data_IF_924319925498
#
_entry.id   IF_924319925498
#
_cell.length_a   1.000
_cell.length_b   1.000
_cell.length_c   1.000
_cell.angle_alpha   90.00
_cell.angle_beta   90.00
_cell.angle_gamma   90.00
#
_symmetry.space_group_name_H-M   'P 1'
#
loop_
_entity.id
_entity.type
_entity.pdbx_description
1 polymer ?
#
# COMPACT_ATOMS: atom_id res chain seq x y z
N UNK A 1 -26.15 11.39 3.50
CA UNK A 1 -25.07 11.14 3.14
C UNK A 1 -25.28 10.74 2.06
N UNK A 2 -24.64 10.35 1.09
CA UNK A 2 -24.12 9.02 0.35
C UNK A 2 -23.83 7.82 0.34
N UNK A 3 -22.85 8.07 1.00
CA UNK A 3 -22.10 6.70 1.76
C UNK A 3 -21.33 7.33 3.19
N UNK A 4 -21.61 5.95 4.20
CA UNK A 4 -20.77 6.07 5.26
C UNK A 4 -19.63 4.91 5.46
N UNK A 5 -19.04 5.34 6.13
CA UNK A 5 -18.02 3.82 6.30
C UNK A 5 -17.51 4.13 8.00
N UNK A 6 -17.29 2.55 8.62
CA UNK A 6 -16.35 2.48 9.97
C UNK A 6 -15.67 1.20 9.67
N UNK A 7 -14.22 1.49 11.12
CA UNK A 7 -13.81 0.58 11.21
C UNK A 7 -13.90 -0.04 12.62
N UNK A 8 -15.21 -0.18 13.17
CA UNK A 8 -15.34 -0.56 14.10
C UNK A 8 -15.24 -2.36 14.05
N UNK A 9 -14.70 -3.50 15.24
CA UNK A 9 -15.12 -4.55 15.29
C UNK A 9 -16.80 -4.73 15.11
N UNK A 10 -17.00 -6.11 14.51
CA UNK A 10 -18.44 -6.83 14.34
C UNK A 10 -19.30 -6.20 15.67
N UNK A 11 -20.48 -6.16 15.08
CA UNK A 11 -21.62 -5.31 16.03
C UNK A 11 -21.43 -4.12 17.40
N UNK A 12 -20.03 -3.17 16.72
CA UNK A 12 -19.93 -2.34 17.90
C UNK A 12 -21.04 -1.02 17.20
N UNK A 13 -21.18 -0.79 15.82
CA UNK A 13 -22.21 0.04 15.14
C UNK A 13 -23.37 -0.28 15.45
N UNK A 14 -24.23 -1.33 15.60
CA UNK A 14 -25.00 -2.17 15.74
C UNK A 14 -25.09 -1.52 16.81
N UNK A 15 -24.88 -1.82 18.09
CA UNK A 15 -24.61 -1.05 19.74
C UNK A 15 -25.33 0.32 19.55
N UNK A 16 -24.54 0.93 18.81
CA UNK A 16 -24.25 2.37 19.00
C UNK A 16 -25.33 3.14 18.27
N UNK A 17 -26.44 2.24 17.34
CA UNK A 17 -27.60 2.30 16.62
C UNK A 17 -27.23 3.13 15.41
N UNK A 18 -26.03 2.88 14.83
CA UNK A 18 -25.78 3.70 13.04
C UNK A 18 -25.29 1.54 12.23
N UNK A 19 -25.38 1.00 13.05
CA UNK A 19 -25.06 -0.38 11.91
C UNK A 19 -25.87 -0.08 10.93
N UNK A 20 -25.56 -1.04 10.01
CA UNK A 20 -25.88 -0.86 8.30
C UNK A 20 -27.52 -0.83 8.72
N UNK A 21 -28.33 -1.86 8.90
CA UNK A 21 -29.72 -2.17 8.99
C UNK A 21 -30.33 -0.70 9.36
N UNK A 22 -30.14 0.27 10.47
CA UNK A 22 -30.82 1.25 11.22
C UNK A 22 -30.65 2.28 10.15
N UNK A 23 -29.44 2.11 8.98
CA UNK A 23 -28.94 3.16 8.28
C UNK A 23 -29.50 3.24 6.81
N UNK A 24 -29.27 1.92 6.47
CA UNK A 24 -30.11 1.47 5.42
C UNK A 24 -31.87 1.68 5.44
N UNK A 25 -31.92 1.15 6.68
CA UNK A 25 -33.79 2.12 7.07
C UNK A 25 -33.96 3.12 6.48
N UNK A 26 -33.29 4.11 6.99
CA UNK A 26 -33.34 5.86 6.68
C UNK A 26 -32.64 6.60 5.28
N UNK A 27 -32.03 5.73 4.71
CA UNK A 27 -31.74 5.76 3.35
C UNK A 27 -31.08 4.40 2.61
N UNK A 28 -32.20 4.39 1.85
CA UNK A 28 -32.24 2.91 1.39
C UNK A 28 -31.01 3.19 0.17
N UNK A 29 -30.68 4.18 -0.42
CA UNK A 29 -29.34 4.46 -1.22
C UNK A 29 -27.94 4.35 -0.42
N UNK A 30 -27.91 4.49 0.72
CA UNK A 30 -26.77 4.58 1.56
C UNK A 30 -25.95 3.50 0.96
N UNK A 31 -24.40 3.47 0.90
CA UNK A 31 -23.83 2.93 0.71
C UNK A 31 -22.92 2.46 1.98
N UNK A 32 -22.68 1.24 2.61
CA UNK A 32 -22.27 1.24 3.81
C UNK A 32 -20.75 0.72 4.08
N UNK A 33 -19.82 1.05 4.14
CA UNK A 33 -18.28 0.31 4.03
C UNK A 33 -17.94 0.09 5.37
N UNK A 34 -17.54 -1.11 5.42
CA UNK A 34 -17.30 -1.87 7.04
C UNK A 34 -15.85 -2.18 6.40
N UNK A 35 -14.43 -1.88 7.57
CA UNK A 35 -13.21 -2.38 7.18
C UNK A 35 -13.06 -2.74 8.49
N UNK A 36 -12.49 -4.43 8.74
CA UNK A 36 -12.10 -4.66 9.41
C UNK A 36 -10.80 -5.77 9.27
N UNK A 37 -10.08 -6.35 10.52
CA UNK A 37 -9.01 -7.43 10.27
C UNK A 37 -9.36 -8.39 9.42
N UNK A 38 -10.32 -9.32 10.31
CA UNK A 38 -10.87 -10.60 9.93
C UNK A 38 -11.98 -10.46 9.15
N UNK A 39 -12.91 -9.37 8.81
CA UNK A 39 -14.33 -9.60 7.87
C UNK A 39 -15.18 -9.52 9.35
N UNK A 40 -16.68 -9.83 8.77
CA UNK A 40 -17.56 -9.61 9.60
C UNK A 40 -17.93 -10.87 9.82
N UNK A 41 -17.38 -11.83 9.22
CA UNK A 41 -18.13 -13.51 9.58
C UNK A 41 -16.37 -14.12 10.26
N UNK A 42 -16.85 -15.41 10.59
CA UNK A 42 -15.52 -16.28 11.34
C UNK A 42 -15.24 -16.52 12.57
N UNK A 43 -14.08 -17.52 13.24
CA UNK A 43 -13.79 -17.81 14.19
C UNK A 43 -13.34 -16.31 14.70
N UNK A 44 -12.44 -15.67 14.01
CA UNK A 44 -11.52 -14.52 14.26
C UNK A 44 -11.88 -13.29 14.15
N UNK A 45 -13.69 -13.42 13.82
CA UNK A 45 -14.38 -11.91 13.62
C UNK A 45 -14.39 -10.82 14.72
N UNK A 46 -13.90 -11.47 16.00
CA UNK A 46 -13.96 -10.14 16.86
C UNK A 46 -12.54 -10.47 17.99
N UNK A 47 -11.73 -10.93 17.39
CA UNK A 47 -10.10 -11.15 17.76
C UNK A 47 -9.43 -9.68 17.83
N UNK A 48 -8.73 -9.13 18.37
CA UNK A 48 -7.72 -8.14 18.07
C UNK A 48 -7.12 -8.95 17.33
N UNK A 49 -6.17 -7.94 16.18
CA UNK A 49 -5.10 -8.34 15.18
C UNK A 49 -4.55 -7.03 14.59
N UNK A 50 -3.56 -6.73 14.10
CA UNK A 50 -3.10 -5.95 13.09
C UNK A 50 -2.76 -6.19 11.71
N UNK A 51 -2.36 -5.29 11.05
CA UNK A 51 -2.07 -5.44 9.62
C UNK A 51 -1.23 -6.83 9.25
N UNK A 52 -0.06 -6.87 10.26
CA UNK A 52 0.89 -8.23 10.35
C UNK A 52 0.34 -9.80 10.40
N UNK A 53 -0.88 -9.61 11.64
CA UNK A 53 -1.11 -11.03 12.24
C UNK A 53 -2.44 -10.90 10.11
N UNK A 54 -2.82 -10.39 9.51
CA UNK A 54 -4.09 -10.13 8.55
C UNK A 54 -3.14 -10.90 7.14
N UNK A 55 -1.91 -10.25 7.36
CA UNK A 55 -1.08 -10.86 6.19
C UNK A 55 -0.56 -11.79 6.22
N UNK A 56 -0.14 -12.46 7.98
CA UNK A 56 0.52 -14.05 8.21
C UNK A 56 -0.78 -14.43 7.79
N UNK A 57 -1.83 -14.58 8.11
CA UNK A 57 -3.02 -15.53 7.84
C UNK A 57 -3.21 -15.90 6.19
N UNK A 58 -3.23 -14.30 5.23
CA UNK A 58 -3.20 -14.38 3.93
C UNK A 58 -2.37 -15.10 3.42
N UNK A 59 -1.19 -15.86 3.50
CA UNK A 59 -0.19 -16.35 3.23
C UNK A 59 0.79 -15.43 2.52
N UNK A 60 0.38 -14.14 2.46
CA UNK A 60 1.07 -13.02 1.84
C UNK A 60 2.35 -12.78 2.78
N UNK A 61 3.14 -12.80 3.67
CA UNK A 61 3.96 -12.34 4.82
C UNK A 61 4.68 -13.66 4.85
N UNK A 62 4.30 -14.41 4.33
CA UNK A 62 5.44 -15.91 4.47
C UNK A 62 6.22 -15.76 3.23
N UNK A 63 5.57 -15.16 2.50
CA UNK A 63 6.75 -15.47 0.58
C UNK A 63 7.82 -14.31 0.91
N UNK A 64 7.40 -12.89 2.01
CA UNK A 64 8.12 -11.49 2.30
C UNK A 64 9.40 -12.10 3.01
N UNK A 65 10.58 -11.80 3.07
CA UNK A 65 11.53 -12.39 3.25
C UNK A 65 13.15 -11.82 2.28
N UNK A 66 14.27 -12.80 2.85
CA UNK A 66 15.19 -13.32 2.22
C UNK A 66 15.38 -14.94 2.63
N UNK A 67 16.32 -15.40 1.73
CA UNK A 67 16.46 -16.80 1.75
C UNK A 67 16.98 -17.47 3.00
N UNK A 68 16.13 -18.58 3.92
CA UNK A 68 17.22 -18.91 4.98
C UNK A 68 17.02 -18.07 6.12
N UNK A 69 15.99 -16.49 5.73
CA UNK A 69 15.65 -16.29 6.93
C UNK A 69 13.95 -16.23 7.71
N UNK A 70 13.83 -15.24 8.22
CA UNK A 70 12.27 -15.12 8.95
C UNK A 70 11.96 -14.19 7.74
N UNK A 71 10.35 -14.41 8.47
CA UNK A 71 9.23 -13.45 7.57
C UNK A 71 9.83 -11.98 7.77
N UNK A 72 9.67 -11.23 6.95
CA UNK A 72 10.21 -9.55 7.38
C UNK A 72 8.71 -8.93 6.71
N UNK A 73 8.56 -7.89 7.85
CA UNK A 73 7.02 -7.09 7.60
C UNK A 73 7.56 -5.96 6.83
N UNK A 74 6.30 -5.66 5.81
CA UNK A 74 6.43 -4.52 5.02
C UNK A 74 5.86 -3.56 5.50
N UNK A 75 6.31 -3.12 6.90
CA UNK A 75 5.28 -2.00 7.67
C UNK A 75 3.57 -2.40 7.43
N UNK A 76 2.63 -1.68 7.53
CA UNK A 76 1.48 -1.99 7.18
C UNK A 76 1.18 -1.68 6.40
N UNK A 77 1.84 -1.53 5.30
CA UNK A 77 0.78 -0.83 3.41
C UNK A 77 0.24 -2.13 2.64
N UNK A 78 0.42 -3.20 3.03
CA UNK A 78 -0.24 -4.72 2.31
C UNK A 78 -1.54 -5.05 3.24
N UNK A 79 -2.00 -4.76 4.18
CA UNK A 79 -2.93 -5.14 5.13
C UNK A 79 -3.50 -4.10 5.44
N UNK A 80 -3.37 -2.87 6.16
CA UNK A 80 -3.99 -2.06 6.28
C UNK A 80 -4.15 -0.62 5.79
N UNK A 81 -3.33 -0.38 4.42
CA UNK A 81 -3.36 0.82 3.01
C UNK A 81 -3.77 -0.44 2.14
N UNK A 82 -3.38 -1.23 1.63
CA UNK A 82 -3.85 -1.65 0.06
C UNK A 82 -4.85 -2.67 0.29
N UNK A 83 -5.10 -3.87 1.40
CA UNK A 83 -5.80 -4.58 1.67
C UNK A 83 -6.96 -4.25 2.35
N UNK A 84 -6.61 -3.12 3.38
CA UNK A 84 -7.71 -2.37 3.58
C UNK A 84 -8.82 -1.40 2.98
N UNK A 85 -8.04 0.00 3.02
CA UNK A 85 -8.17 1.15 3.02
C UNK A 85 -8.33 1.13 1.43
N UNK A 86 -7.27 0.80 0.32
CA UNK A 86 -7.54 1.44 -0.68
C UNK A 86 -8.84 0.57 -1.65
N UNK A 87 -8.41 -0.80 -0.77
CA UNK A 87 -9.75 -1.70 -1.07
C UNK A 87 -11.47 -1.30 -0.80
N UNK A 88 -11.34 -1.16 0.39
CA UNK A 88 -12.62 -0.13 0.68
C UNK A 88 -13.10 0.72 0.02
N UNK A 89 -12.16 1.74 -0.18
CA UNK A 89 -12.52 3.44 -1.02
C UNK A 89 -12.62 2.62 -2.64
N UNK A 90 -12.23 1.70 -3.18
CA UNK A 90 -12.73 1.16 -4.76
C UNK A 90 -13.79 0.69 -4.65
N UNK A 91 -14.03 -0.36 -3.36
CA UNK A 91 -15.63 -1.26 -3.05
C UNK A 91 -16.77 -0.10 -2.98
N UNK A 92 -16.52 0.75 -2.21
CA UNK A 92 -17.55 1.89 -2.48
C UNK A 92 -17.43 2.64 -3.19
N UNK A 93 -16.52 3.01 -3.91
CA UNK A 93 -16.84 4.04 -5.24
C UNK A 93 -17.61 2.98 -6.40
N UNK A 94 -17.19 1.40 -6.47
CA UNK A 94 -18.23 0.82 -7.70
C UNK A 94 -19.77 0.84 -6.74
N UNK A 95 -19.77 0.65 -5.66
CA UNK A 95 -21.21 0.51 -5.20
C UNK A 95 -22.04 1.81 -5.37
N UNK A 96 -21.20 2.83 -5.42
CA UNK A 96 -22.02 4.39 -5.64
C UNK A 96 -22.50 4.11 -6.73
N UNK A 97 -21.79 3.61 -7.54
CA UNK A 97 -21.49 3.77 -9.61
C UNK A 97 -22.95 2.43 -9.74
N UNK A 98 -22.83 1.20 -9.26
CA UNK A 98 -23.74 0.56 -9.18
C UNK A 98 -25.34 1.00 -9.03
N UNK A 99 -25.12 1.87 -7.58
CA UNK A 99 -26.48 2.36 -6.82
C UNK A 99 -27.34 3.35 -8.20
N UNK A 100 -26.81 3.63 -8.97
CA UNK A 100 -26.91 4.63 -10.11
C UNK A 100 -28.11 3.92 -10.48
N UNK A 101 -27.96 2.84 -11.08
CA UNK A 101 -28.50 1.92 -11.80
C UNK A 101 -29.58 0.74 -11.40
N UNK A 102 -28.91 0.10 -10.21
CA UNK A 102 -30.10 0.04 -9.18
C UNK A 102 -30.99 0.65 -8.08
N UNK A 103 -30.87 1.68 -8.15
CA UNK A 103 -31.17 3.11 -7.05
C UNK A 103 -31.16 2.59 -5.86
N UNK A 104 -30.13 1.52 -5.26
CA UNK A 104 -30.24 0.82 -3.98
C UNK A 104 -28.78 0.77 -3.62
N UNK A 105 -28.50 1.01 -2.23
CA UNK A 105 -27.47 1.02 -2.04
C UNK A 105 -27.01 -0.41 -1.14
N UNK A 106 -25.97 -0.42 -0.60
CA UNK A 106 -25.39 -1.92 0.04
C UNK A 106 -24.25 -1.73 0.65
N UNK A 107 -24.17 -2.70 1.62
CA UNK A 107 -23.42 -3.10 2.34
C UNK A 107 -21.70 -3.32 1.58
N UNK A 108 -20.39 -3.05 2.33
CA UNK A 108 -19.11 -3.53 1.94
C UNK A 108 -18.30 -3.68 2.56
N UNK A 109 -18.20 -5.12 2.62
CA UNK A 109 -17.62 -5.70 4.21
C UNK A 109 -15.63 -5.58 3.38
N UNK A 110 -14.97 -5.27 3.82
CA UNK A 110 -13.75 -4.56 2.98
C UNK A 110 -12.62 -5.58 4.55
N UNK A 111 -12.48 -6.79 4.24
CA UNK A 111 -11.66 -7.44 5.23
C UNK A 111 -10.04 -7.23 5.11
N UNK A 112 -8.99 -6.87 5.77
CA UNK A 112 -8.13 -6.44 4.88
C UNK A 112 -7.42 -8.06 4.77
N UNK A 113 -7.61 -9.27 5.51
CA UNK A 113 -7.37 -10.54 5.37
C UNK A 113 -7.56 -10.72 3.83
N UNK A 114 -8.87 -10.55 3.46
CA UNK A 114 -9.43 -11.28 1.88
C UNK A 114 -8.81 -10.11 1.01
N UNK A 115 -8.60 -8.74 1.46
CA UNK A 115 -8.03 -7.67 0.31
C UNK A 115 -6.41 -8.01 0.40
N UNK A 116 -5.63 -8.66 1.06
CA UNK A 116 -4.09 -9.39 1.28
C UNK A 116 -3.94 -10.36 0.42
N UNK A 117 -5.07 -11.37 0.82
CA UNK A 117 -5.42 -12.50 -0.10
C UNK A 117 -5.09 -12.46 -1.59
N UNK A 118 -6.32 -11.11 -2.06
CA UNK A 118 -6.86 -10.94 -3.03
C UNK A 118 -5.28 -10.59 -4.01
N UNK A 119 -4.02 -9.74 -3.43
CA UNK A 119 -3.10 -9.55 -4.32
C UNK A 119 -2.39 -10.97 -4.13
N UNK A 120 -2.43 -11.80 -3.56
CA UNK A 120 -1.59 -12.93 -4.02
C UNK A 120 -2.33 -13.93 -5.42
N UNK A 121 -3.35 -13.34 -5.68
CA UNK A 121 -3.93 -14.01 -7.10
C UNK A 121 -3.01 -14.54 -8.18
N UNK A 122 -1.92 -13.72 -8.31
CA UNK A 122 -0.87 -14.16 -9.47
C UNK A 122 0.10 -14.89 -9.37
N UNK A 123 0.51 -15.40 -7.84
CA UNK A 123 1.33 -15.85 -7.20
C UNK A 123 0.25 -17.77 -6.70
N UNK A 124 -1.00 -17.29 -6.42
CA UNK A 124 -1.60 -18.69 -7.19
C UNK A 124 -1.69 -19.54 -8.42
N UNK A 125 -1.11 -18.54 -9.35
CA UNK A 125 -1.38 -18.74 -10.73
C UNK A 125 0.07 -19.51 -11.47
N UNK A 126 1.21 -18.52 -10.49
CA UNK A 126 2.41 -19.08 -10.43
C UNK A 126 2.64 -20.29 -9.63
N UNK A 127 2.14 -21.00 -8.50
CA UNK A 127 2.10 -22.51 -8.31
C UNK A 127 1.48 -23.15 -8.61
N UNK A 128 0.51 -23.16 -9.31
CA UNK A 128 -0.36 -23.74 -10.24
C UNK A 128 0.30 -24.12 -11.29
N UNK A 129 1.41 -23.35 -12.10
CA UNK A 129 2.46 -23.76 -13.18
C UNK A 129 3.57 -24.24 -12.49
N UNK A 130 3.73 -24.88 -11.30
CA UNK A 130 5.31 -24.94 -10.43
C UNK A 130 6.19 -23.66 -10.82
N UNK A 131 6.26 -22.45 -10.61
CA UNK A 131 6.83 -21.62 -10.75
C UNK A 131 6.62 -20.73 -9.31
N UNK A 132 5.99 -21.44 -8.35
CA UNK A 132 6.63 -20.31 -7.12
C UNK A 132 6.27 -21.57 -5.78
N UNK A 133 7.01 -21.32 -5.04
CA UNK A 133 7.98 -21.69 -3.93
C UNK A 133 7.60 -21.31 -2.86
N UNK A 134 7.05 -22.14 -1.50
CA UNK A 134 6.66 -21.94 -0.29
C UNK A 134 7.85 -21.42 0.56
N UNK A 135 8.59 -21.51 0.53
CA UNK A 135 10.18 -21.37 1.46
C UNK A 135 9.45 -19.24 1.36
N UNK A 136 10.55 -19.06 2.36
CA UNK A 136 9.96 -17.35 2.43
C UNK A 136 11.81 -16.74 1.67
N UNK A 137 11.10 -15.90 0.57
CA UNK A 137 12.32 -15.16 -0.04
C UNK A 137 12.88 -16.15 -1.47
N UNK A 138 12.24 -17.42 -1.14
CA UNK A 138 12.72 -18.19 -2.93
C UNK A 138 11.77 -17.78 -4.03
N UNK A 139 11.25 -17.00 -4.22
CA UNK A 139 10.23 -16.68 -5.68
C UNK A 139 11.25 -15.35 -6.16
N UNK A 140 11.22 -15.42 -7.47
CA UNK A 140 11.27 -14.27 -8.31
C UNK A 140 11.89 -12.91 -7.80
N UNK A 141 10.08 -12.52 -7.92
CA UNK A 141 9.53 -11.50 -6.97
C UNK A 141 9.97 -10.88 -5.23
N UNK A 142 10.33 -11.75 -4.85
CA UNK A 142 10.59 -12.05 -3.96
C UNK A 142 12.36 -11.82 -3.40
N UNK A 143 13.20 -11.54 -4.36
CA UNK A 143 14.51 -11.34 -4.34
C UNK A 143 15.04 -12.74 -4.06
N UNK A 144 15.13 -14.04 -5.09
CA UNK A 144 15.61 -15.56 -5.18
C UNK A 144 16.46 -14.70 -6.33
N UNK A 145 16.45 -13.98 -7.32
CA UNK A 145 17.07 -13.65 -8.56
C UNK A 145 17.94 -12.70 -8.36
N UNK A 146 18.85 -13.23 -8.79
CA UNK A 146 20.13 -12.05 -8.85
C UNK A 146 19.90 -10.74 -9.95
N UNK A 147 18.70 -11.01 -10.56
CA UNK A 147 18.41 -9.68 -11.43
C UNK A 147 17.28 -9.10 -10.74
N UNK A 148 16.42 -9.50 -10.07
CA UNK A 148 15.72 -9.07 -8.76
C UNK A 148 15.63 -9.11 -8.07
N UNK A 149 16.43 -7.96 -7.12
CA UNK A 149 16.70 -8.03 -5.69
C UNK A 149 17.72 -5.80 -5.75
N UNK A 150 17.59 -5.95 -4.06
CA UNK A 150 18.55 -4.80 -3.61
C UNK A 150 19.91 -5.20 -3.55
N UNK A 151 20.92 -4.21 -3.76
CA UNK A 151 22.30 -4.52 -3.49
C UNK A 151 23.18 -3.52 -2.74
N UNK A 152 23.95 -3.33 -2.31
CA UNK A 152 24.37 -2.63 -1.40
C UNK A 152 25.81 -1.72 -1.93
N UNK A 153 25.95 -1.15 -2.34
CA UNK A 153 26.71 -0.12 -3.42
C UNK A 153 28.51 0.10 -2.32
N UNK A 154 29.13 1.02 -2.59
CA UNK A 154 30.53 1.18 -2.12
C UNK A 154 30.58 1.64 -0.96
N UNK A 155 29.30 2.83 -0.84
CA UNK A 155 28.93 4.14 0.52
C UNK A 155 28.38 3.44 1.51
N UNK A 156 27.61 2.15 1.46
CA UNK A 156 26.62 1.29 2.23
C UNK A 156 24.99 1.81 2.04
N UNK A 157 25.17 2.44 0.96
CA UNK A 157 23.78 2.90 0.25
C UNK A 157 23.34 1.73 -1.01
N UNK A 158 22.20 1.64 -1.21
CA UNK A 158 21.37 0.75 -1.71
C UNK A 158 20.74 1.01 -3.34
N UNK A 159 20.88 -0.06 -3.81
CA UNK A 159 20.43 0.09 -5.06
C UNK A 159 19.07 -1.19 -5.85
N UNK A 160 18.02 -0.67 -6.75
CA UNK A 160 17.17 -1.86 -6.82
C UNK A 160 17.34 -2.06 -8.12
N UNK A 161 17.39 -3.71 -8.49
CA UNK A 161 17.54 -4.14 -10.22
C UNK A 161 16.48 -4.49 -10.10
N UNK A 162 15.84 -4.69 -11.45
CA UNK A 162 14.46 -5.52 -11.58
C UNK A 162 14.42 -6.09 -12.92
N UNK A 163 15.25 -6.67 -13.36
CA UNK A 163 15.32 -6.68 -15.31
C UNK A 163 15.26 -7.99 -14.98
N UNK A 164 13.55 -8.34 -15.22
CA UNK A 164 12.77 -9.28 -15.63
C UNK A 164 12.78 -9.82 -17.49
N UNK A 165 12.97 -8.96 -18.32
CA UNK A 165 12.59 -8.97 -19.71
C UNK A 165 14.12 -9.15 -20.11
N UNK A 166 13.91 -10.31 -20.95
CA UNK A 166 15.06 -10.31 -21.53
C UNK A 166 16.10 -9.32 -21.95
N UNK A 167 15.80 -8.14 -22.91
CA UNK A 167 16.36 -7.11 -23.27
C UNK A 167 16.73 -6.33 -22.02
N UNK A 168 16.00 -6.12 -21.05
CA UNK A 168 16.75 -5.35 -19.95
C UNK A 168 17.60 -5.98 -19.11
N UNK A 169 17.65 -7.73 -19.06
CA UNK A 169 18.84 -8.54 -18.56
C UNK A 169 19.99 -8.22 -19.79
N UNK A 170 19.74 -8.09 -20.70
CA UNK A 170 21.03 -8.11 -21.40
C UNK A 170 21.44 -6.70 -21.32
N UNK A 171 20.84 -5.84 -21.35
CA UNK A 171 21.57 -4.31 -20.42
C UNK A 171 21.48 -4.12 -19.38
N UNK A 172 21.55 -5.07 -18.49
CA UNK A 172 22.39 -5.17 -17.04
C UNK A 172 23.23 -5.69 -16.89
N UNK A 173 23.42 -6.23 -17.98
CA UNK A 173 24.82 -7.92 -17.61
C UNK A 173 26.40 -6.41 -18.64
N UNK A 174 25.36 -6.18 -19.43
CA UNK A 174 26.88 -5.00 -20.28
C UNK A 174 26.60 -3.46 -19.71
N UNK A 175 25.58 -2.81 -18.57
CA UNK A 175 26.08 -1.76 -17.91
C UNK A 175 26.86 -2.37 -16.80
N UNK A 176 26.73 -3.25 -15.89
CA UNK A 176 27.15 -3.79 -14.79
C UNK A 176 28.51 -4.40 -15.56
N UNK A 177 28.84 -4.54 -16.55
CA UNK A 177 30.26 -5.13 -17.04
C UNK A 177 30.35 -6.27 -16.68
N UNK A 178 29.10 -7.32 -16.56
CA UNK A 178 29.01 -8.66 -15.99
C UNK A 178 29.71 -9.63 -17.36
N UNK A 179 29.95 -11.13 -17.06
CA UNK A 179 30.45 -11.98 -17.97
C UNK A 179 29.30 -12.48 -18.91
N UNK A 180 28.97 -12.20 -19.91
CA UNK A 180 27.97 -12.48 -20.78
C UNK A 180 27.88 -13.93 -21.13
N UNK A 181 28.66 -14.84 -20.95
CA UNK A 181 28.44 -16.36 -20.95
C UNK A 181 28.26 -16.96 -19.83
N UNK A 182 28.40 -16.21 -18.71
CA UNK A 182 28.17 -16.51 -17.36
C UNK A 182 26.49 -16.25 -17.02
N UNK A 183 26.47 -14.77 -17.15
CA UNK A 183 25.41 -14.08 -16.95
C UNK A 183 23.88 -14.78 -17.47
N UNK A 184 24.28 -14.80 -19.35
CA UNK A 184 23.16 -14.71 -20.25
C UNK A 184 22.16 -16.10 -20.17
N UNK A 185 22.57 -16.79 -20.30
CA UNK A 185 21.68 -18.67 -19.78
C UNK A 185 20.78 -18.38 -18.62
N UNK A 186 20.92 -17.28 -17.67
CA UNK A 186 20.34 -17.62 -16.47
C UNK A 186 19.09 -16.56 -16.27
N UNK A 187 18.89 -15.90 -17.13
CA UNK A 187 17.78 -14.52 -17.05
C UNK A 187 16.36 -15.10 -17.03
N UNK A 188 15.06 -14.55 -16.60
CA UNK A 188 14.52 -14.90 -16.41
C UNK A 188 13.39 -15.41 -17.52
N UNK A 189 12.75 -16.59 -17.47
CA UNK A 189 11.73 -17.26 -18.69
C UNK A 189 10.74 -17.72 -17.80
N UNK A 190 9.00 -17.21 -18.42
CA UNK A 190 7.88 -17.77 -18.19
C UNK A 190 7.89 -19.00 -18.52
N UNK A 191 7.42 -20.10 -17.65
CA UNK A 191 6.90 -21.83 -17.70
C UNK A 191 8.45 -22.51 -17.37
N UNK A 192 9.56 -21.45 -16.98
CA UNK A 192 11.00 -22.45 -16.77
C UNK A 192 10.67 -22.06 -15.10
N UNK A 193 11.16 -23.64 -14.46
CA UNK A 193 11.26 -23.00 -12.68
C UNK A 193 12.34 -22.88 -12.20
N UNK A 194 12.36 -21.91 -11.25
CA UNK A 194 13.98 -21.24 -10.91
C UNK A 194 14.68 -21.70 -10.98
N UNK A 195 16.03 -21.26 -11.34
CA UNK A 195 17.62 -21.89 -11.23
C UNK A 195 18.02 -21.24 -9.65
N UNK A 196 17.70 -21.77 -8.64
CA UNK A 196 18.01 -21.12 -7.82
C UNK A 196 19.88 -21.47 -7.31
N UNK A 197 19.96 -22.51 -7.48
CA UNK A 197 21.69 -22.66 -7.12
C UNK A 197 22.70 -21.59 -8.47
N UNK A 198 22.53 -21.47 -9.68
CA UNK A 198 22.87 -20.39 -10.19
C UNK A 198 22.62 -19.21 -9.98
N UNK A 199 21.67 -18.86 -9.87
CA UNK A 199 20.79 -17.24 -9.18
C UNK A 199 21.92 -16.90 -8.41
N UNK A 200 21.98 -17.88 -6.68
CA UNK A 200 22.62 -17.51 -5.59
C UNK A 200 24.01 -17.24 -5.91
N UNK A 201 24.90 -18.18 -7.01
CA UNK A 201 26.39 -17.22 -7.25
C UNK A 201 26.21 -16.35 -7.85
N UNK A 202 25.61 -15.96 -8.81
CA UNK A 202 25.31 -15.03 -9.74
C UNK A 202 25.34 -13.62 -8.66
N UNK A 203 23.97 -13.50 -7.90
CA UNK A 203 23.71 -12.90 -7.13
C UNK A 203 24.92 -12.32 -6.55
N UNK A 204 25.80 -13.23 -5.95
CA UNK A 204 26.94 -12.96 -5.08
C UNK A 204 27.87 -12.16 -6.07
N UNK A 205 28.37 -12.62 -7.24
CA UNK A 205 29.28 -12.09 -8.25
C UNK A 205 28.10 -10.26 -8.63
N UNK A 206 26.79 -10.33 -8.53
CA UNK A 206 26.32 -9.10 -9.06
C UNK A 206 26.28 -8.27 -8.25
N UNK A 207 26.54 -8.84 -6.38
CA UNK A 207 26.69 -8.03 -5.17
C UNK A 207 28.11 -7.53 -5.09
N UNK A 208 28.98 -8.20 -5.21
CA UNK A 208 30.84 -7.88 -5.45
C UNK A 208 30.59 -6.65 -6.11
N UNK A 209 29.97 -6.76 -7.70
CA UNK A 209 30.50 -5.64 -8.38
C UNK A 209 29.78 -4.43 -8.10
N UNK A 210 28.69 -4.52 -7.89
CA UNK A 210 27.57 -3.16 -7.09
C UNK A 210 28.34 -2.28 -5.95
N UNK A 211 29.39 -3.56 -4.82
CA UNK A 211 30.01 -2.50 -4.22
C UNK A 211 31.46 -1.93 -4.74
N UNK A 212 31.69 -2.04 -6.13
CA UNK A 212 32.69 -1.54 -6.49
C UNK A 212 32.74 0.08 -7.02
N UNK A 213 31.35 0.67 -6.51
CA UNK A 213 30.79 1.83 -7.38
C UNK A 213 29.84 2.42 -6.05
N UNK A 214 30.16 3.74 -5.86
CA UNK A 214 28.82 4.64 -5.16
C UNK A 214 27.41 4.18 -5.71
N UNK A 215 26.18 4.69 -4.90
CA UNK A 215 24.97 4.50 -5.35
C UNK A 215 24.91 5.70 -6.28
N UNK A 216 24.86 6.92 -6.50
CA UNK A 216 25.72 8.26 -7.39
C UNK A 216 25.87 7.43 -8.19
N UNK A 217 27.36 6.99 -8.54
CA UNK A 217 27.97 6.39 -9.81
C UNK A 217 27.05 5.22 -10.28
N UNK A 218 26.93 4.31 -9.60
CA UNK A 218 25.52 3.14 -10.27
C UNK A 218 24.44 4.11 -11.28
N UNK A 219 23.95 5.12 -10.39
CA UNK A 219 22.47 6.18 -10.67
C UNK A 219 23.70 6.81 -12.07
N UNK A 220 24.31 7.44 -12.19
CA UNK A 220 24.77 8.25 -13.88
C UNK A 220 25.22 6.92 -14.79
N UNK A 221 25.41 5.66 -14.17
CA UNK A 221 25.39 4.75 -15.54
C UNK A 221 23.97 3.84 -15.97
N UNK A 222 23.46 3.91 -14.99
CA UNK A 222 22.06 3.02 -15.16
C UNK A 222 20.71 3.68 -15.47
N UNK A 223 20.32 4.94 -14.19
CA UNK A 223 19.21 5.31 -14.19
C UNK A 223 18.81 6.35 -15.37
N UNK A 224 17.79 5.89 -15.55
CA UNK A 224 17.23 6.56 -17.03
C UNK A 224 16.93 5.81 -18.26
N UNK A 225 18.39 4.13 -18.23
CA UNK A 225 17.81 3.08 -19.15
C UNK A 225 16.87 2.38 -19.40
N UNK A 226 16.70 1.18 -19.66
CA UNK A 226 16.23 0.29 -19.40
C UNK A 226 16.57 -1.27 -18.88
N UNK A 227 17.78 -1.16 -18.00
CA UNK A 227 17.95 -1.88 -16.87
C UNK A 227 16.90 -2.29 -15.86
N UNK A 228 16.00 -1.09 -15.74
CA UNK A 228 14.96 -1.46 -14.69
C UNK A 228 15.41 -1.22 -13.10
N UNK A 229 16.42 -0.16 -12.96
CA UNK A 229 17.08 0.23 -11.60
C UNK A 229 16.57 1.35 -11.18
N UNK A 230 16.45 1.06 -9.67
CA UNK A 230 16.44 2.55 -8.93
C UNK A 230 17.33 2.66 -7.93
N UNK A 231 17.77 4.21 -7.35
CA UNK A 231 18.19 4.35 -6.12
C UNK A 231 16.84 3.66 -4.73
N UNK A 232 17.80 3.26 -4.10
CA UNK A 232 16.84 3.10 -2.57
C UNK A 232 16.89 4.21 -1.64
N UNK A 233 15.73 5.24 -1.82
CA UNK A 233 15.95 6.84 -1.35
C UNK A 233 15.29 6.63 0.36
N UNK A 234 15.65 6.93 1.31
CA UNK A 234 15.45 7.62 2.54
C UNK A 234 13.86 8.30 2.25
N UNK A 235 13.20 8.36 3.20
CA UNK A 235 12.73 9.39 3.18
C UNK A 235 12.36 11.18 2.97
N UNK A 236 13.60 11.26 3.69
CA UNK A 236 14.64 12.57 3.62
C UNK A 236 15.22 12.49 2.26
N UNK A 237 15.64 11.33 1.52
CA UNK A 237 15.85 11.79 0.34
C UNK A 237 14.89 11.90 -1.01
N UNK A 238 13.77 11.18 -0.70
CA UNK A 238 13.06 10.87 -1.70
C UNK A 238 12.06 12.22 -2.51
N UNK A 239 11.74 12.92 -1.66
CA UNK A 239 11.55 14.60 -2.39
C UNK A 239 12.18 15.30 -3.26
N UNK A 240 13.04 15.11 -3.31
CA UNK A 240 15.17 15.58 -3.66
C UNK A 240 15.14 14.88 -5.10
N UNK A 241 14.70 13.59 -5.00
CA UNK A 241 14.69 13.16 -6.30
C UNK A 241 14.03 13.90 -7.76
N UNK A 242 15.18 13.82 -8.49
CA UNK A 242 14.85 14.69 -9.94
C UNK A 242 13.35 14.37 -10.82
N UNK A 243 13.46 12.97 -10.64
CA UNK A 243 11.99 12.50 -11.17
C UNK A 243 10.99 13.07 -10.38
N UNK A 244 11.05 13.22 -8.98
CA UNK A 244 9.86 13.25 -8.19
C UNK A 244 9.55 14.71 -7.87
N UNK A 245 10.72 15.55 -7.81
CA UNK A 245 10.46 16.77 -7.73
C UNK A 245 10.18 17.22 -9.30
N UNK A 246 10.23 16.64 -10.30
CA UNK A 246 10.07 17.04 -11.73
C UNK A 246 8.68 16.90 -11.91
N UNK A 247 8.41 15.64 -11.16
CA UNK A 247 6.41 15.28 -11.26
C UNK A 247 5.68 15.67 -10.25
N UNK A 248 6.54 16.25 -9.11
CA UNK A 248 5.60 16.94 -7.89
C UNK A 248 5.22 15.91 -7.23
N UNK A 249 5.89 15.04 -6.96
CA UNK A 249 5.12 13.75 -6.18
C UNK A 249 4.72 14.18 -4.67
N UNK A 250 5.69 14.91 -4.18
CA UNK A 250 5.57 15.23 -2.66
C UNK A 250 5.30 16.68 -2.57
N UNK A 251 4.82 17.36 -2.00
CA UNK A 251 4.41 18.79 -1.06
C UNK A 251 4.38 18.39 0.50
N UNK A 252 4.93 20.12 0.55
CA UNK A 252 4.56 20.65 2.18
C UNK A 252 3.15 21.19 1.97
N UNK A 253 2.69 20.83 3.16
CA UNK A 253 1.87 20.96 3.99
C UNK A 253 1.85 21.18 5.45
N UNK A 254 1.78 22.55 5.89
CA UNK A 254 1.89 23.45 6.84
C UNK A 254 3.24 22.82 8.20
N UNK A 255 4.24 23.17 7.11
CA UNK A 255 5.53 22.61 7.27
C UNK A 255 6.07 21.23 7.39
N UNK A 256 4.85 20.37 6.84
CA UNK A 256 5.09 18.93 7.13
C UNK A 256 5.58 18.34 5.56
N UNK A 257 6.76 17.63 5.20
CA UNK A 257 6.67 17.43 3.45
C UNK A 257 6.52 15.68 3.99
N UNK A 258 5.10 15.78 3.08
CA UNK A 258 4.19 14.39 2.37
C UNK A 258 4.21 13.94 1.27
N UNK A 259 3.10 13.34 0.54
CA UNK A 259 2.78 13.04 -0.58
C UNK A 259 1.34 14.12 -0.88
N UNK A 260 1.89 14.22 -2.65
CA UNK A 260 0.84 14.79 -3.01
C UNK A 260 -0.34 13.98 -3.37
N UNK A 261 -1.60 14.56 -3.61
CA UNK A 261 -2.49 13.89 -3.87
C UNK A 261 -2.45 13.34 -4.91
N UNK A 262 -2.75 11.78 -5.34
CA UNK A 262 -2.98 10.85 -6.16
C UNK A 262 -4.11 9.69 -6.08
N UNK A 263 -4.77 9.46 -7.23
CA UNK A 263 -3.96 9.21 -8.05
C UNK A 263 -4.31 11.02 -9.01
N UNK A 264 -3.62 11.32 -9.94
CA UNK A 264 -4.04 12.44 -10.77
C UNK A 264 -5.00 12.79 -12.26
N UNK A 265 -5.83 13.22 -12.02
CA UNK A 265 -7.34 12.99 -13.22
C UNK A 265 -6.66 14.51 -13.97
N UNK A 266 -7.16 13.96 -15.93
CA UNK A 266 -6.66 15.12 -16.87
C UNK A 266 -7.88 16.22 -16.12
N UNK A 267 -8.78 15.86 -16.12
CA UNK A 267 -9.78 16.76 -15.29
C UNK A 267 -10.31 17.38 -14.24
N UNK A 268 -10.30 16.89 -13.41
CA UNK A 268 -10.71 16.93 -11.76
C UNK A 268 -9.43 16.63 -10.93
N UNK A 269 -9.06 18.27 -10.90
CA UNK A 269 -7.86 18.34 -9.60
C UNK A 269 -8.49 18.02 -8.63
N UNK A 270 -7.61 17.35 -7.82
CA UNK A 270 -8.01 17.13 -5.89
C UNK A 270 -7.65 18.46 -5.62
N UNK A 271 -8.26 19.13 -4.52
CA UNK A 271 -7.73 20.29 -3.85
C UNK A 271 -6.93 20.17 -3.60
N UNK A 272 -5.85 21.54 -2.56
CA UNK A 272 -4.89 21.27 -2.09
C UNK A 272 -4.97 21.18 -0.54
N UNK A 273 -4.15 20.16 -0.52
CA UNK A 273 -4.02 19.47 1.09
C UNK A 273 -3.60 20.60 2.06
N UNK A 274 -4.93 19.94 2.89
CA UNK A 274 -4.64 21.05 4.68
C UNK A 274 -4.07 20.64 5.40
N UNK A 275 -3.50 21.60 6.12
CA UNK A 275 -2.78 21.16 7.70
C UNK A 275 -4.06 20.28 8.64
N UNK A 276 -3.64 18.86 8.98
CA UNK A 276 -4.94 18.67 10.40
C UNK A 276 -5.12 19.77 11.41
N UNK A 277 -6.24 19.59 11.88
CA UNK A 277 -6.88 20.65 12.74
C UNK A 277 -6.81 20.10 14.01
N UNK A 278 -6.54 20.50 14.92
CA UNK A 278 -6.88 20.17 16.14
C UNK A 278 -7.98 19.86 16.57
N UNK A 279 -8.23 18.61 17.16
CA UNK A 279 -9.03 17.06 17.56
C UNK A 279 -10.43 17.92 17.82
N UNK A 280 -11.88 18.53 17.80
CA UNK A 280 -12.86 19.07 18.05
C UNK A 280 -12.95 20.55 17.28
N UNK A 281 -11.87 20.86 16.74
CA UNK A 281 -11.08 22.46 16.10
C UNK A 281 -12.82 22.77 15.53
N UNK A 282 -13.45 21.92 14.23
CA UNK A 282 -14.41 21.84 13.02
C UNK A 282 -15.55 21.62 14.28
N UNK A 283 -15.93 21.18 15.17
CA UNK A 283 -17.05 20.38 16.26
C UNK A 283 -18.60 21.53 15.76
N UNK A 284 -18.22 22.42 16.11
CA UNK A 284 -19.46 23.76 16.31
C UNK A 284 -19.68 24.03 14.78
N UNK A 285 -19.01 24.23 14.20
CA UNK A 285 -19.39 24.41 12.70
C UNK A 285 -19.91 23.34 11.60
N UNK A 286 -19.26 21.88 12.35
CA UNK A 286 -19.96 20.64 11.88
C UNK A 286 -21.46 20.84 12.09
N UNK A 287 -21.57 20.68 13.95
CA UNK A 287 -22.52 20.34 14.11
C UNK A 287 -24.08 21.35 13.83
N UNK A 288 -23.63 23.11 13.69
CA UNK A 288 -24.29 24.13 13.28
C UNK A 288 -24.92 23.87 12.00
N UNK A 289 -23.79 23.64 10.98
CA UNK A 289 -23.79 23.90 9.67
C UNK A 289 -24.33 23.33 8.63
N UNK A 290 -23.74 21.23 9.45
CA UNK A 290 -24.37 20.38 8.29
C UNK A 290 -25.07 19.36 9.28
N UNK A 291 -25.22 19.47 10.41
CA UNK A 291 -26.01 18.69 11.29
C UNK A 291 -27.48 19.12 11.72
N UNK A 292 -27.18 20.63 11.11
CA UNK A 292 -28.62 21.51 12.05
C UNK A 292 -28.94 21.62 13.37
N UNK A 293 -27.74 21.58 14.18
CA UNK A 293 -28.23 22.25 15.43
C UNK A 293 -27.90 23.67 15.75
N UNK A 294 -28.88 24.08 16.91
CA UNK A 294 -28.92 25.27 16.74
C UNK A 294 -28.05 25.67 17.96
N UNK A 295 -27.08 26.83 18.13
CA UNK A 295 -26.27 27.02 19.23
C UNK A 295 -26.46 26.44 20.41
N UNK A 296 -27.70 27.09 20.90
CA UNK A 296 -27.58 26.72 22.30
C UNK A 296 -27.52 24.93 22.27
N UNK A 297 -28.56 24.17 21.64
CA UNK A 297 -27.99 22.43 21.57
C UNK A 297 -26.50 22.31 21.38
N UNK A 298 -25.54 22.89 20.57
CA UNK A 298 -24.62 22.79 20.58
C UNK A 298 -23.90 23.02 22.37
N UNK A 299 -24.06 24.29 22.80
CA UNK A 299 -23.63 24.34 24.13
C UNK A 299 -23.88 23.49 25.20
N UNK A 300 -25.21 23.03 24.77
CA UNK A 300 -25.79 21.71 26.04
C UNK A 300 -25.13 20.66 25.82
N UNK A 301 -24.45 20.15 24.54
CA UNK A 301 -23.90 19.09 24.05
C UNK A 301 -22.57 19.10 24.72
N UNK A 302 -21.98 20.28 24.08
CA UNK A 302 -20.70 20.50 25.06
C UNK A 302 -20.56 20.51 26.32
N UNK A 303 -22.05 20.87 27.18
CA UNK A 303 -21.86 21.17 28.58
C UNK A 303 -21.77 19.69 29.34
N UNK A 304 -22.80 18.99 28.36
CA UNK A 304 -22.74 17.54 28.72
C UNK A 304 -22.36 16.25 28.38
N UNK A 305 -20.55 17.03 27.93
CA UNK A 305 -19.31 16.09 27.94
C UNK A 305 -19.95 14.94 26.67
N UNK A 306 -20.36 15.08 25.98
CA UNK A 306 -20.81 14.55 24.84
C UNK A 306 -20.23 14.76 23.80
N UNK A 307 -19.75 16.18 23.33
CA UNK A 307 -18.85 16.42 22.08
C UNK A 307 -18.08 17.62 23.07
N UNK A 308 -16.37 17.35 22.42
CA UNK A 308 -15.69 18.09 22.64
C UNK A 308 -15.53 19.66 22.04
N UNK A 309 -15.70 20.42 22.28
CA UNK A 309 -15.76 21.86 21.14
C UNK A 309 -14.85 22.80 21.27
N UNK A 310 -13.41 22.46 21.05
CA UNK A 310 -12.40 23.23 20.94
C UNK A 310 -11.83 24.82 20.34
N UNK A 311 -12.33 26.06 20.88
CA UNK A 311 -12.32 26.86 19.77
C UNK A 311 -10.94 27.24 20.13
N UNK A 312 -10.95 27.26 18.11
CA UNK A 312 -9.58 27.27 17.60
C UNK A 312 -8.83 28.45 18.12
N UNK A 313 -7.72 27.96 19.03
CA UNK A 313 -6.70 28.73 19.59
C UNK A 313 -5.85 29.31 18.04
N UNK A 314 -5.70 30.63 18.03
CA UNK A 314 -4.24 31.00 16.76
C UNK A 314 -3.71 30.62 17.09
N UNK A 315 -2.88 29.54 16.48
CA UNK A 315 -1.40 29.59 16.27
C UNK A 315 -0.84 30.67 15.54
#
# INVERSE_FOLDING_TARGET
ADALFEGYRPGVAERLGFGPDACQARNPRLVYGRVTGWGQNGPLANAAGHDLNYIALSGALHSMGVIGGKPVPPLNLVGDFGGGGLLLAFGMVCALLERESSGRGQVVDAAMLDGAASFMAMFWGFRAMGMFRDDTGSNVLGGAAHFYDTYECADGRFVSIASLEPAFYELLIEKAGLDKDRFGPHGFRLGVPPDETAWAGLKQVLADVMRTRTRDEWCRIMEGTDVCFAPVLGLSEAPDHPHNAARGTFTEVGGVMQNAPAPRFSRSQAGEPRPPRPQGADGREVLETIAGYKPAEVDALAASGAVVIRNGAKQ
#
